data_IF_655154215484
#
_entry.id   IF_655154215484
#
_cell.length_a   1.000
_cell.length_b   1.000
_cell.length_c   1.000
_cell.angle_alpha   90.00
_cell.angle_beta   90.00
_cell.angle_gamma   90.00
#
_symmetry.space_group_name_H-M   'P 1'
#
loop_
_entity.id
_entity.type
_entity.pdbx_description
1 polymer ?
#
# COMPACT_ATOMS: atom_id res chain seq x y z
N UNK A 1 -2.96 -3.54 26.92
CA UNK A 1 -2.90 -1.87 26.11
C UNK A 1 -3.44 -2.37 24.91
N UNK A 2 -4.52 -1.93 24.35
CA UNK A 2 -4.82 -2.37 22.65
C UNK A 2 -3.77 -1.15 22.00
N UNK A 3 -3.24 -1.47 20.59
CA UNK A 3 -2.38 -1.06 20.21
C UNK A 3 -3.13 0.49 18.90
N UNK A 4 -2.88 1.53 19.30
CA UNK A 4 -3.18 2.33 18.30
C UNK A 4 -3.47 2.08 16.50
N UNK A 5 -4.04 2.89 15.89
CA UNK A 5 -4.15 2.16 14.61
C UNK A 5 -2.68 3.05 14.02
N UNK A 6 -2.22 3.94 14.07
CA UNK A 6 -0.70 3.93 13.57
C UNK A 6 0.60 3.37 14.35
N UNK A 7 -0.11 2.61 15.39
CA UNK A 7 1.12 1.54 15.88
C UNK A 7 0.91 0.75 14.89
N UNK A 8 -0.42 0.28 14.42
CA UNK A 8 -0.48 -1.28 13.89
C UNK A 8 -0.14 -0.97 12.09
N UNK A 9 -0.54 0.56 11.92
CA UNK A 9 0.59 0.93 10.31
C UNK A 9 1.89 0.84 10.36
N UNK A 10 2.34 1.17 11.52
CA UNK A 10 4.17 0.97 11.91
C UNK A 10 4.89 -0.20 11.70
N UNK A 11 3.61 -0.81 12.56
CA UNK A 11 4.18 -2.77 12.90
C UNK A 11 4.11 -3.25 11.25
N UNK A 12 3.13 -3.17 10.52
CA UNK A 12 2.86 -4.28 9.13
C UNK A 12 4.14 -3.07 8.12
N UNK A 13 4.11 -1.97 8.35
CA UNK A 13 4.90 -1.27 7.58
C UNK A 13 6.20 -1.63 7.59
N UNK A 14 6.91 -1.60 9.07
CA UNK A 14 8.31 -2.25 9.13
C UNK A 14 8.78 -3.96 8.68
N UNK A 15 7.72 -4.66 9.09
CA UNK A 15 7.62 -6.08 8.23
C UNK A 15 7.55 -6.48 7.50
N UNK A 16 6.80 -5.53 6.35
CA UNK A 16 6.67 -5.71 4.82
C UNK A 16 7.83 -5.19 4.20
N UNK A 17 8.78 -3.60 4.52
CA UNK A 17 9.81 -3.35 4.29
C UNK A 17 11.29 -3.83 3.98
N UNK A 18 11.43 -4.96 4.89
CA UNK A 18 12.30 -5.86 5.15
C UNK A 18 12.98 -6.21 3.82
N UNK A 19 14.24 -6.39 3.68
CA UNK A 19 14.83 -7.02 3.01
C UNK A 19 14.45 -6.25 0.95
N UNK A 20 13.61 -5.50 1.10
CA UNK A 20 13.15 -4.72 -0.39
C UNK A 20 13.85 -4.34 -1.17
N UNK A 21 13.72 -4.24 -2.18
CA UNK A 21 14.91 -3.73 -3.58
C UNK A 21 15.00 -1.96 -3.62
N UNK A 22 15.70 -1.34 -4.39
CA UNK A 22 16.15 -0.25 -4.74
C UNK A 22 14.60 0.64 -5.46
N UNK A 23 14.18 -0.21 -6.24
CA UNK A 23 13.25 0.17 -7.43
C UNK A 23 11.97 0.18 -6.53
N UNK A 24 11.65 -1.07 -5.59
CA UNK A 24 10.73 -0.65 -4.56
C UNK A 24 10.71 0.50 -3.67
N UNK A 25 11.75 0.95 -3.18
CA UNK A 25 11.63 1.66 -2.27
C UNK A 25 11.60 2.85 -3.13
N UNK A 26 11.54 3.16 -4.09
CA UNK A 26 11.71 4.63 -5.51
C UNK A 26 10.10 4.13 -5.48
N UNK A 27 9.57 3.38 -6.32
CA UNK A 27 8.25 3.09 -6.27
C UNK A 27 7.15 3.54 -5.04
N UNK A 28 7.91 3.07 -3.69
CA UNK A 28 7.11 3.29 -2.30
C UNK A 28 7.01 5.08 -2.62
N UNK A 29 8.16 5.27 -2.76
CA UNK A 29 8.53 7.07 -2.60
C UNK A 29 7.42 7.68 -3.73
N UNK A 30 6.95 7.31 -4.77
CA UNK A 30 5.90 8.09 -5.65
C UNK A 30 4.35 7.50 -5.73
N UNK A 31 4.27 6.29 -5.22
CA UNK A 31 2.93 5.73 -4.68
C UNK A 31 1.75 6.72 -3.94
N UNK A 32 2.17 7.30 -3.10
CA UNK A 32 1.07 8.43 -2.77
C UNK A 32 0.98 9.45 -3.40
N UNK A 33 1.85 10.49 -4.16
CA UNK A 33 1.43 11.23 -5.36
C UNK A 33 0.41 10.16 -6.60
N UNK A 34 0.65 9.28 -6.78
CA UNK A 34 0.24 8.11 -8.01
C UNK A 34 -1.22 8.40 -6.99
N UNK A 35 -1.26 7.87 -5.94
CA UNK A 35 -3.03 8.04 -5.28
C UNK A 35 -3.86 9.07 -5.74
N UNK A 36 -2.89 10.43 -5.13
CA UNK A 36 -3.51 11.69 -5.26
C UNK A 36 -3.90 12.19 -6.46
N UNK A 37 -3.25 11.67 -7.53
CA UNK A 37 -3.31 12.58 -8.97
C UNK A 37 -3.93 11.72 -9.93
N UNK A 38 -4.36 10.65 -10.12
CA UNK A 38 -4.74 9.13 -10.24
C UNK A 38 -5.89 8.66 -9.97
N UNK A 39 -6.10 8.45 -8.95
CA UNK A 39 -6.80 7.67 -7.76
C UNK A 39 -6.65 6.67 -7.36
N UNK A 40 -6.77 6.07 -6.14
CA UNK A 40 -6.39 4.22 -5.89
C UNK A 40 -6.35 3.22 -6.91
N UNK A 41 -7.94 3.32 -7.26
CA UNK A 41 -8.07 2.46 -8.93
C UNK A 41 -7.05 2.18 -9.68
N UNK A 42 -7.27 3.07 -10.02
CA UNK A 42 -6.06 3.68 -11.57
C UNK A 42 -4.41 2.80 -11.04
N UNK A 43 -4.38 3.33 -9.65
CA UNK A 43 -2.74 3.03 -9.39
C UNK A 43 -2.43 1.97 -9.28
N UNK A 44 -3.20 0.83 -8.20
CA UNK A 44 -3.05 -0.49 -8.24
C UNK A 44 -3.35 -1.07 -9.58
N UNK A 45 -4.06 -0.53 -10.77
CA UNK A 45 -4.04 -1.35 -12.00
C UNK A 45 -2.71 -1.09 -12.92
N UNK A 46 -1.81 0.03 -12.32
CA UNK A 46 -0.89 0.37 -12.96
C UNK A 46 0.28 -0.34 -12.19
N UNK A 47 0.11 -1.16 -11.09
CA UNK A 47 1.03 -1.78 -10.61
C UNK A 47 0.75 -3.23 -10.99
N UNK A 48 -0.40 -3.65 -11.37
CA UNK A 48 -0.34 -4.96 -11.56
C UNK A 48 -0.19 -5.26 -13.30
N UNK A 49 -0.20 -3.95 -14.10
CA UNK A 49 -0.13 -3.84 -15.44
C UNK A 49 1.03 -3.82 -15.94
N UNK A 50 2.26 -3.43 -14.50
CA UNK A 50 3.62 -3.57 -14.86
C UNK A 50 4.36 -4.82 -14.60
N UNK A 51 3.80 -5.59 -13.92
CA UNK A 51 4.25 -6.77 -13.65
C UNK A 51 5.64 -7.21 -13.00
N UNK A 52 6.45 -6.24 -13.07
CA UNK A 52 7.78 -6.82 -12.52
C UNK A 52 7.56 -6.96 -10.88
N UNK A 53 8.46 -7.27 -10.05
CA UNK A 53 8.27 -7.44 -8.62
C UNK A 53 7.97 -6.93 -7.91
N UNK A 54 8.83 -5.88 -8.15
CA UNK A 54 8.59 -4.85 -6.82
C UNK A 54 6.87 -3.62 -6.70
N UNK A 55 6.52 -3.58 -8.26
CA UNK A 55 5.32 -3.29 -8.54
C UNK A 55 4.01 -4.08 -8.01
N UNK A 56 4.43 -5.59 -7.74
CA UNK A 56 3.27 -6.41 -7.84
C UNK A 56 3.23 -6.82 -5.81
N UNK A 57 5.11 -6.34 -5.35
CA UNK A 57 4.87 -6.15 -3.82
C UNK A 57 4.39 -5.35 -2.76
N UNK A 58 4.75 -3.84 -3.71
CA UNK A 58 3.70 -2.81 -3.16
C UNK A 58 2.25 -2.83 -2.92
N UNK A 59 1.49 -3.45 -4.90
CA UNK A 59 0.65 -3.68 -4.56
C UNK A 59 -0.05 -4.79 -3.53
N UNK A 60 0.50 -6.02 -3.43
CA UNK A 60 0.29 -6.80 -2.64
C UNK A 60 0.22 -6.51 -1.08
N UNK A 61 0.92 -5.35 -0.85
CA UNK A 61 1.62 -4.71 0.88
C UNK A 61 0.20 -3.74 0.96
N UNK A 62 -0.76 -3.04 -0.02
CA UNK A 62 -1.95 -2.21 -0.11
C UNK A 62 -2.75 -2.86 0.33
N UNK A 63 -3.27 -4.15 -0.62
CA UNK A 63 -4.27 -5.06 -0.77
C UNK A 63 -4.51 -5.61 0.57
N UNK A 64 -3.51 -6.27 1.34
CA UNK A 64 -2.86 -6.87 2.49
C UNK A 64 -3.32 -6.04 3.46
N UNK A 65 -2.54 -4.66 3.34
CA UNK A 65 -3.10 -4.39 4.89
C UNK A 65 -4.90 -4.08 4.81
N UNK A 66 -5.46 -3.40 3.22
CA UNK A 66 -7.21 -2.83 3.10
C UNK A 66 -7.88 -4.29 3.96
N UNK A 67 -7.11 -5.39 3.53
CA UNK A 67 -8.15 -6.80 4.28
C UNK A 67 -7.83 -6.64 5.36
N UNK A 68 -6.49 -6.46 6.33
CA UNK A 68 -6.30 -6.17 7.40
C UNK A 68 -7.34 -5.72 8.53
N UNK A 69 -7.42 -4.58 7.89
CA UNK A 69 -8.54 -3.47 8.21
C UNK A 69 -9.79 -3.65 8.19
N UNK A 70 -10.23 -5.03 7.36
CA UNK A 70 -11.70 -5.22 7.06
C UNK A 70 -12.61 -4.22 6.21
N UNK A 71 -11.43 -3.65 5.31
CA UNK A 71 -12.04 -2.53 4.47
C UNK A 71 -12.26 -3.21 3.22
N UNK A 72 -11.43 -4.51 2.64
CA UNK A 72 -11.55 -5.33 1.47
C UNK A 72 -12.27 -6.34 2.71
N UNK A 73 -12.80 -7.43 1.71
CA UNK A 73 -12.82 -8.80 1.51
C UNK A 73 -12.04 -9.83 1.42
N UNK A 74 -11.26 -9.62 0.55
CA UNK A 74 -10.11 -10.28 0.21
C UNK A 74 -8.60 -9.30 -0.19
N UNK A 75 -7.77 -9.81 -0.33
CA UNK A 75 -6.41 -9.13 -1.25
C UNK A 75 -5.61 -9.46 -2.18
N UNK A 76 -6.61 -10.47 -3.32
CA UNK A 76 -6.40 -10.44 -4.24
C UNK A 76 -6.84 -9.32 -5.49
N UNK A 77 -6.03 -9.05 -6.38
CA UNK A 77 -6.31 -7.89 -7.37
C UNK A 77 -7.78 -8.15 -7.93
N UNK A 78 -7.95 -9.39 -8.54
CA UNK A 78 -9.23 -8.88 -9.03
C UNK A 78 -10.33 -8.67 -8.45
N UNK A 79 -10.55 -9.68 -7.39
CA UNK A 79 -11.65 -9.13 -5.85
C UNK A 79 -11.73 -8.15 -5.67
N UNK A 80 -10.44 -7.48 -4.99
CA UNK A 80 -10.26 -5.87 -4.71
C UNK A 80 -10.82 -5.52 -5.76
N UNK A 81 -10.38 -5.10 -6.68
CA UNK A 81 -11.40 -4.04 -7.94
C UNK A 81 -12.62 -4.31 -7.79
N UNK A 82 -13.23 -5.46 -8.05
CA UNK A 82 -14.36 -5.44 -8.35
C UNK A 82 -15.17 -4.92 -6.81
N UNK A 83 -14.49 -5.68 -5.44
CA UNK A 83 -15.27 -5.27 -4.52
C UNK A 83 -14.71 -3.24 -4.44
N UNK A 84 -13.83 -2.61 -5.25
CA UNK A 84 -13.71 -1.10 -5.16
C UNK A 84 -14.77 -0.84 -6.10
N UNK A 85 -15.33 -0.68 -6.72
CA UNK A 85 -16.51 -0.76 -7.82
C UNK A 85 -17.72 -0.41 -7.35
N UNK A 86 -18.07 -1.54 -6.33
CA UNK A 86 -19.09 -1.78 -5.65
C UNK A 86 -19.25 -0.84 -4.19
N UNK A 87 -18.12 -0.49 -3.77
CA UNK A 87 -18.46 0.83 -2.81
C UNK A 87 -19.08 1.77 -3.11
N UNK A 88 -19.85 1.94 -2.47
CA UNK A 88 -19.91 3.38 -2.05
C UNK A 88 -19.10 4.82 -1.66
N UNK A 89 -19.69 5.87 -2.72
CA UNK A 89 -18.30 6.88 -2.28
C UNK A 89 -17.88 7.41 -1.13
N UNK A 90 -18.54 7.15 0.12
CA UNK A 90 -18.00 7.03 1.34
C UNK A 90 -16.90 6.12 1.60
N UNK A 91 -17.31 4.67 1.45
CA UNK A 91 -16.55 3.51 1.94
C UNK A 91 -15.08 3.64 0.65
N UNK A 92 -15.16 4.24 -0.41
CA UNK A 92 -13.98 3.67 -1.80
C UNK A 92 -13.78 5.12 -0.96
N UNK A 93 -14.13 6.29 -0.24
CA UNK A 93 -12.60 7.47 0.42
C UNK A 93 -12.16 7.19 1.35
N UNK A 94 -13.07 6.39 2.26
CA UNK A 94 -12.42 5.84 3.13
C UNK A 94 -10.96 5.04 2.88
N UNK A 95 -11.66 3.71 1.91
CA UNK A 95 -10.48 3.20 1.17
C UNK A 95 -9.34 3.84 1.03
N UNK A 96 -9.10 4.49 0.05
CA UNK A 96 -8.53 5.76 -0.08
C UNK A 96 -7.86 6.36 0.79
N UNK A 97 -8.21 7.20 2.12
CA UNK A 97 -7.39 7.65 3.39
C UNK A 97 -6.76 6.33 3.46
N UNK A 98 -7.36 5.12 3.92
CA UNK A 98 -6.08 4.72 4.41
C UNK A 98 -5.06 3.37 3.54
N UNK A 99 -5.83 3.37 1.96
CA UNK A 99 -4.36 3.13 1.72
C UNK A 99 -3.39 4.14 1.18
N UNK A 100 -3.59 5.72 1.41
CA UNK A 100 -2.73 6.84 1.16
C UNK A 100 -1.65 6.75 2.86
N UNK A 101 -2.72 6.63 3.48
CA UNK A 101 -2.01 6.28 5.45
C UNK A 101 -0.62 5.26 5.33
N UNK A 102 -1.30 4.07 4.91
CA UNK A 102 -0.24 2.55 4.65
C UNK A 102 0.58 3.18 3.88
N UNK A 103 0.81 3.90 2.97
CA UNK A 103 2.02 4.30 1.96
C UNK A 103 2.38 5.42 2.53
N UNK A 104 2.06 6.18 3.25
CA UNK A 104 3.04 7.37 3.75
C UNK A 104 4.45 6.20 4.75
N UNK A 105 3.76 5.77 5.88
CA UNK A 105 4.47 4.69 6.40
C UNK A 105 5.52 3.56 5.92
N UNK A 106 4.57 2.98 4.66
CA UNK A 106 5.52 2.11 3.80
C UNK A 106 6.60 3.01 3.20
N UNK A 107 6.42 4.37 2.53
CA UNK A 107 7.38 5.25 2.07
C UNK A 107 8.37 5.47 3.29
N UNK A 108 7.88 5.66 4.61
CA UNK A 108 9.08 5.77 5.38
C UNK A 108 10.31 5.07 5.54
N UNK A 109 9.31 4.25 6.06
CA UNK A 109 9.95 3.05 6.42
C UNK A 109 11.34 2.19 5.28
N UNK A 110 10.56 1.94 4.20
CA UNK A 110 11.31 1.92 3.08
C UNK A 110 12.68 2.24 3.00
N UNK A 111 12.58 3.91 2.95
CA UNK A 111 13.70 4.37 2.97
C UNK A 111 14.89 4.67 4.26
N UNK A 112 14.20 4.45 5.37
CA UNK A 112 15.05 4.27 6.32
C UNK A 112 16.21 2.83 6.91
N UNK A 113 15.43 1.78 5.81
CA UNK A 113 15.86 0.38 6.07
C UNK A 113 17.01 0.67 4.44
N UNK A 114 16.80 1.42 3.61
CA UNK A 114 17.58 1.33 2.50
C UNK A 114 18.86 2.21 2.91
N UNK A 115 18.53 3.38 4.09
CA UNK A 115 20.13 4.19 4.56
C UNK A 115 20.58 3.07 5.04
N UNK A 116 19.95 2.30 6.22
CA UNK A 116 20.84 1.72 6.97
C UNK A 116 21.94 0.54 6.62
N UNK A 117 21.38 0.01 5.27
CA UNK A 117 22.08 -1.17 4.35
C UNK A 117 23.63 -0.15 3.76
N UNK A 118 23.42 1.01 3.40
CA UNK A 118 24.46 1.45 2.85
C UNK A 118 25.60 2.24 4.07
N UNK A 119 25.29 2.16 5.21
CA UNK A 119 26.41 2.26 6.31
C UNK A 119 26.92 1.11 6.69
#
# INVERSE_FOLDING_TARGET
MTRSLDQKRAAFSWEKVHGKSKEYVNLAKAAPALVMSNGLMQTLAFFQSKGEGHHKELLQHVLEWLYERKILKASNFNTAMKEFSEMSSEQYMAATQEALAILQWIRQLAAAQANERKN
#
